data_IF_913135157216
#
_entry.id   IF_913135157216
#
_cell.length_a   1.000
_cell.length_b   1.000
_cell.length_c   1.000
_cell.angle_alpha   90.00
_cell.angle_beta   90.00
_cell.angle_gamma   90.00
#
_symmetry.space_group_name_H-M   'P 1'
#
loop_
_entity.id
_entity.type
_entity.pdbx_description
1 polymer ?
#
# COMPACT_ATOMS: atom_id res chain seq x y z
N UNK A 1 -27.56 -11.86 18.67
CA UNK A 1 -28.78 -10.94 18.07
C UNK A 1 -28.61 -9.87 17.38
N UNK A 2 -28.66 -10.16 16.05
CA UNK A 2 -27.45 -9.32 15.19
C UNK A 2 -29.00 -7.75 15.08
N UNK A 3 -27.88 -7.01 15.44
CA UNK A 3 -28.54 -5.58 15.48
C UNK A 3 -28.82 -5.06 14.16
N UNK A 4 -29.48 -5.28 13.23
CA UNK A 4 -29.89 -4.47 11.72
C UNK A 4 -29.64 -2.75 12.06
N UNK A 5 -27.96 -2.82 11.67
CA UNK A 5 -27.65 -1.21 11.42
C UNK A 5 -28.37 -0.69 10.18
N UNK A 6 -29.57 -0.03 9.56
CA UNK A 6 -30.73 0.06 9.10
C UNK A 6 -29.53 1.22 8.61
N UNK A 7 -29.72 1.54 6.64
CA UNK A 7 -29.16 2.30 5.86
C UNK A 7 -29.17 3.59 6.35
N UNK A 8 -29.85 3.93 6.88
CA UNK A 8 -30.80 5.33 7.44
C UNK A 8 -29.49 5.45 8.56
N UNK A 9 -29.06 4.68 9.18
CA UNK A 9 -28.16 5.50 10.76
C UNK A 9 -27.00 5.77 9.43
N UNK A 10 -26.47 5.01 8.50
CA UNK A 10 -25.19 5.45 8.05
C UNK A 10 -25.48 6.24 7.33
N UNK A 11 -26.85 7.13 6.43
CA UNK A 11 -26.94 8.08 5.73
C UNK A 11 -26.88 9.63 6.96
N UNK A 12 -26.89 9.24 7.94
CA UNK A 12 -27.29 10.01 9.20
C UNK A 12 -25.94 10.32 9.41
N UNK A 13 -25.07 9.16 9.86
CA UNK A 13 -23.59 9.48 10.17
C UNK A 13 -23.07 10.06 8.96
N UNK A 14 -22.95 9.71 7.75
CA UNK A 14 -22.19 10.31 6.56
C UNK A 14 -22.42 11.58 6.38
N UNK A 15 -24.04 12.08 6.46
CA UNK A 15 -24.16 13.94 7.07
C UNK A 15 -23.48 14.53 7.94
N UNK A 16 -24.09 13.85 9.16
CA UNK A 16 -22.99 14.47 10.50
C UNK A 16 -21.55 14.68 10.23
N UNK A 17 -20.89 13.67 9.58
CA UNK A 17 -19.85 13.54 9.30
C UNK A 17 -19.14 14.56 7.76
N UNK A 18 -20.11 15.25 6.95
CA UNK A 18 -19.83 15.93 5.91
C UNK A 18 -20.26 17.39 6.28
N UNK A 19 -21.14 17.48 7.37
CA UNK A 19 -21.13 18.40 7.84
C UNK A 19 -20.19 18.94 9.50
N UNK A 20 -19.13 18.00 9.77
CA UNK A 20 -18.22 18.44 10.77
C UNK A 20 -17.36 18.78 9.94
N UNK A 21 -16.82 18.13 9.08
CA UNK A 21 -15.63 18.10 8.45
C UNK A 21 -15.68 19.85 7.31
N UNK A 22 -16.96 19.99 6.94
CA UNK A 22 -17.21 21.37 6.50
C UNK A 22 -17.08 22.27 7.22
N UNK A 23 -17.28 22.46 8.56
CA UNK A 23 -17.34 23.51 10.00
C UNK A 23 -16.02 23.45 10.72
N UNK A 24 -15.34 22.06 10.72
CA UNK A 24 -13.77 21.99 11.45
C UNK A 24 -12.68 22.97 10.54
N UNK A 25 -11.92 23.40 11.96
CA UNK A 25 -10.95 24.01 11.20
C UNK A 25 -9.51 23.30 10.13
N UNK A 26 -9.91 21.91 9.85
CA UNK A 26 -9.00 21.33 8.83
C UNK A 26 -9.75 21.21 8.15
N UNK A 27 -10.29 22.38 7.07
CA UNK A 27 -11.01 23.18 5.99
C UNK A 27 -9.77 23.26 4.52
N UNK A 28 -8.83 22.96 5.35
CA UNK A 28 -7.43 22.95 4.37
C UNK A 28 -7.37 21.51 4.03
N UNK A 29 -7.12 20.56 4.77
CA UNK A 29 -7.10 19.27 4.48
C UNK A 29 -8.24 18.77 3.29
N UNK A 30 -9.27 19.33 3.80
CA UNK A 30 -10.19 18.94 2.81
C UNK A 30 -10.16 19.60 1.38
N UNK A 31 -9.87 20.86 1.54
CA UNK A 31 -9.51 22.11 0.27
C UNK A 31 -8.61 21.45 -0.83
N UNK A 32 -7.74 20.45 -0.10
CA UNK A 32 -6.56 19.38 -0.81
C UNK A 32 -6.66 18.30 -1.10
N UNK A 33 -7.86 17.45 -0.53
CA UNK A 33 -8.41 16.19 -1.40
C UNK A 33 -9.04 16.85 -2.55
N UNK A 34 -10.36 17.87 -2.03
CA UNK A 34 -10.50 18.07 -3.61
C UNK A 34 -9.94 18.80 -4.31
N UNK A 35 -8.99 19.11 -4.11
CA UNK A 35 -8.16 19.86 -5.09
C UNK A 35 -7.31 18.65 -5.99
N UNK A 36 -7.29 17.67 -5.51
CA UNK A 36 -6.40 15.93 -6.27
C UNK A 36 -7.65 15.55 -7.06
N UNK A 37 -8.81 15.24 -6.02
CA UNK A 37 -10.07 14.84 -6.94
C UNK A 37 -10.08 15.30 -8.47
N UNK A 38 -10.16 16.56 -8.53
CA UNK A 38 -10.62 17.32 -9.48
C UNK A 38 -9.36 17.26 -10.48
N UNK A 39 -8.20 17.22 -10.48
CA UNK A 39 -7.07 16.51 -10.98
C UNK A 39 -7.37 15.09 -11.52
N UNK A 40 -8.29 13.89 -10.91
CA UNK A 40 -7.91 12.84 -10.95
C UNK A 40 -9.49 12.01 -11.80
N UNK A 41 -9.14 11.47 -12.93
CA UNK A 41 -11.07 10.88 -13.61
C UNK A 41 -11.27 10.12 -12.65
N UNK A 42 -12.79 9.91 -12.30
CA UNK A 42 -13.56 9.14 -11.79
C UNK A 42 -12.96 9.24 -10.30
N UNK A 43 -12.34 10.16 -10.07
CA UNK A 43 -12.31 9.96 -8.38
C UNK A 43 -12.92 10.61 -7.29
N UNK A 44 -13.11 9.51 -5.89
CA UNK A 44 -14.01 9.55 -5.13
C UNK A 44 -13.64 9.42 -3.70
N UNK A 45 -14.16 10.15 -2.75
CA UNK A 45 -13.95 10.00 -1.28
C UNK A 45 -14.33 8.53 -0.48
N UNK A 46 -13.37 8.31 0.03
CA UNK A 46 -13.70 6.61 0.63
C UNK A 46 -13.63 6.97 2.25
N UNK A 47 -14.25 7.27 2.27
CA UNK A 47 -14.92 6.76 4.14
C UNK A 47 -14.20 5.86 4.99
N UNK A 48 -13.46 6.07 5.69
CA UNK A 48 -12.86 5.03 6.56
C UNK A 48 -13.16 5.26 7.94
N UNK A 49 -13.92 4.48 8.46
CA UNK A 49 -14.82 4.69 10.12
C UNK A 49 -14.14 3.89 11.07
N UNK A 50 -13.28 4.46 12.22
CA UNK A 50 -12.75 3.29 12.92
C UNK A 50 -13.29 3.49 14.28
N UNK A 51 -13.89 2.97 14.77
CA UNK A 51 -14.40 2.53 16.15
C UNK A 51 -13.55 1.51 16.83
N UNK A 52 -13.36 2.44 18.35
CA UNK A 52 -13.10 1.64 19.73
C UNK A 52 -14.06 1.31 20.90
N UNK A 53 -13.86 -0.20 20.64
CA UNK A 53 -15.13 -0.69 21.46
C UNK A 53 -14.74 -0.77 22.90
N UNK A 54 -15.28 -0.61 23.70
CA UNK A 54 -15.13 -1.11 25.29
C UNK A 54 -15.07 -2.88 25.17
N UNK A 55 -14.58 -3.37 26.81
CA UNK A 55 -15.32 -4.96 27.24
C UNK A 55 -16.71 -5.12 26.75
N UNK A 56 -17.80 -4.71 27.03
CA UNK A 56 -19.00 -4.53 27.12
C UNK A 56 -19.48 -4.51 25.18
N UNK A 57 -18.55 -4.17 24.42
CA UNK A 57 -18.47 -4.47 22.51
C UNK A 57 -19.27 -2.46 22.66
N UNK A 58 -19.62 -1.49 23.40
CA UNK A 58 -19.95 0.02 23.33
C UNK A 58 -18.98 0.27 23.00
N UNK A 59 -19.05 1.53 21.79
CA UNK A 59 -18.28 2.77 21.60
C UNK A 59 -17.75 3.26 22.14
N UNK A 60 -16.61 3.62 22.51
CA UNK A 60 -15.68 4.53 23.43
C UNK A 60 -14.92 5.72 22.45
N UNK A 61 -14.53 5.46 21.51
CA UNK A 61 -14.07 6.53 20.60
C UNK A 61 -14.39 6.15 19.16
N UNK A 62 -14.60 6.72 18.41
CA UNK A 62 -14.51 6.70 16.89
C UNK A 62 -14.38 8.04 16.55
N UNK A 63 -13.42 8.05 15.12
CA UNK A 63 -12.94 8.78 14.13
C UNK A 63 -12.84 8.27 12.39
N UNK A 64 -13.22 9.31 12.08
CA UNK A 64 -13.69 9.18 10.40
C UNK A 64 -12.12 9.37 9.20
N UNK A 65 -11.54 8.61 8.66
CA UNK A 65 -10.70 9.21 7.42
C UNK A 65 -10.81 9.14 6.66
N UNK A 66 -10.57 10.46 5.46
CA UNK A 66 -10.83 10.00 4.20
C UNK A 66 -9.47 10.84 3.60
N UNK A 67 -9.70 9.45 2.30
CA UNK A 67 -8.88 9.38 1.48
C UNK A 67 -9.41 9.48 -0.03
N UNK A 68 -8.80 10.04 -0.82
CA UNK A 68 -8.78 10.50 -2.52
C UNK A 68 -8.55 8.83 -2.99
N UNK A 69 -9.81 8.55 -3.94
CA UNK A 69 -9.32 6.55 -4.78
C UNK A 69 -9.72 7.24 -6.07
N UNK A 70 -9.04 6.30 -7.10
CA UNK A 70 -8.23 5.57 -7.15
C UNK A 70 -7.09 6.28 -6.50
N UNK A 71 -6.17 5.47 -5.75
CA UNK A 71 -4.74 5.25 -5.23
C UNK A 71 -3.94 5.27 -6.30
N UNK A 72 -3.30 6.08 -6.16
CA UNK A 72 -2.00 6.23 -7.43
C UNK A 72 -1.03 6.43 -7.07
N UNK A 73 0.19 5.70 -7.70
CA UNK A 73 1.60 5.55 -7.40
C UNK A 73 2.31 7.21 -6.87
N UNK A 74 2.75 6.87 -5.51
CA UNK A 74 3.99 8.57 -5.44
C UNK A 74 2.76 9.60 -4.86
N UNK A 75 1.64 8.82 -4.44
CA UNK A 75 0.69 9.40 -3.49
C UNK A 75 1.37 9.25 -2.08
N UNK A 76 2.10 8.11 -1.66
CA UNK A 76 2.53 8.00 -0.38
C UNK A 76 1.01 7.09 -0.06
N UNK A 77 1.28 7.02 1.74
CA UNK A 77 0.70 6.08 2.88
C UNK A 77 -0.13 7.59 3.01
N UNK A 78 -1.71 7.18 3.07
CA UNK A 78 -2.70 7.89 3.91
C UNK A 78 -3.13 6.93 5.30
N UNK A 79 -2.57 5.89 5.51
CA UNK A 79 -2.96 5.20 6.16
C UNK A 79 -4.10 3.89 5.62
N UNK A 80 -4.50 4.05 4.70
CA UNK A 80 -5.44 2.84 4.67
C UNK A 80 -5.05 2.55 2.30
N UNK A 81 -4.18 2.64 1.90
CA UNK A 81 -3.57 2.13 0.85
C UNK A 81 -2.62 1.23 1.07
N UNK A 82 -2.33 0.50 1.96
CA UNK A 82 -1.50 -0.25 2.30
C UNK A 82 -1.28 -1.72 0.94
N UNK A 83 -2.41 -1.72 1.22
CA UNK A 83 -3.01 -3.13 -0.04
C UNK A 83 -2.63 -2.50 -1.48
N UNK A 84 -3.15 -1.07 -1.40
CA UNK A 84 -3.21 -0.63 -3.49
C UNK A 84 -1.68 -0.30 -2.96
N UNK A 85 -0.86 -0.23 -2.59
CA UNK A 85 1.04 0.00 -2.87
C UNK A 85 1.49 -1.56 -2.78
N UNK A 86 1.30 -2.17 -2.08
CA UNK A 86 1.67 -3.76 -2.64
C UNK A 86 0.65 -4.27 -3.84
N UNK A 87 -0.14 -4.03 -4.36
CA UNK A 87 -0.99 -4.58 -5.40
C UNK A 87 -0.18 -3.77 -6.45
N UNK A 88 0.38 -2.22 -6.43
CA UNK A 88 1.28 -2.19 -7.66
C UNK A 88 2.90 -2.55 -7.57
N UNK A 89 3.66 -2.88 -6.57
CA UNK A 89 4.74 -3.49 -6.17
C UNK A 89 4.51 -4.55 -6.83
N UNK A 90 3.53 -5.94 -6.68
CA UNK A 90 3.11 -6.71 -7.46
C UNK A 90 3.67 -6.17 -8.88
N UNK A 91 2.50 -5.85 -9.29
CA UNK A 91 2.77 -5.39 -11.03
C UNK A 91 3.95 -5.04 -11.43
N UNK A 92 4.47 -4.40 -10.75
CA UNK A 92 5.49 -3.74 -11.21
C UNK A 92 6.52 -5.20 -12.06
N UNK A 93 7.12 -5.83 -10.30
CA UNK A 93 7.72 -6.69 -10.23
C UNK A 93 7.55 -8.32 -11.05
N UNK A 94 6.25 -8.57 -11.38
CA UNK A 94 5.77 -9.37 -12.66
C UNK A 94 6.33 -8.87 -13.97
N UNK A 95 6.11 -7.60 -14.03
CA UNK A 95 6.69 -7.72 -15.60
C UNK A 95 8.17 -7.94 -15.93
N UNK A 96 9.06 -8.18 -14.59
CA UNK A 96 9.94 -8.71 -14.61
C UNK A 96 10.40 -10.44 -14.13
N UNK A 97 9.40 -10.97 -14.38
CA UNK A 97 9.28 -12.46 -13.96
C UNK A 97 9.90 -12.21 -12.68
N UNK A 98 9.87 -11.45 -11.08
CA UNK A 98 9.89 -11.83 -9.51
C UNK A 98 8.62 -12.24 -9.50
N UNK A 99 8.57 -12.67 -8.28
CA UNK A 99 6.84 -13.39 -7.80
C UNK A 99 7.18 -12.34 -6.63
N UNK A 100 6.52 -11.14 -6.28
CA UNK A 100 6.42 -10.36 -5.12
C UNK A 100 6.21 -10.85 -3.80
N UNK A 101 5.35 -11.94 -3.71
CA UNK A 101 5.29 -12.67 -2.34
C UNK A 101 6.51 -13.55 -1.87
N UNK A 102 7.14 -13.62 -2.60
CA UNK A 102 8.31 -14.67 -2.14
C UNK A 102 9.55 -12.83 -1.27
N UNK A 103 9.26 -12.18 -1.97
CA UNK A 103 9.96 -10.84 -1.89
C UNK A 103 9.44 -9.98 0.23
N UNK A 104 8.01 -10.32 0.28
CA UNK A 104 7.65 -10.45 1.35
C UNK A 104 8.24 -11.04 2.22
N UNK A 105 8.38 -12.51 2.12
CA UNK A 105 8.96 -13.33 2.62
C UNK A 105 10.15 -13.34 3.07
N UNK A 106 10.80 -13.02 2.03
CA UNK A 106 12.37 -12.57 2.32
C UNK A 106 12.38 -11.60 3.25
N UNK A 107 11.69 -10.27 3.33
CA UNK A 107 11.96 -8.74 3.76
C UNK A 107 11.58 -9.45 5.26
N UNK A 108 10.03 -9.93 5.36
CA UNK A 108 9.41 -9.78 6.99
C UNK A 108 8.97 -11.61 7.16
N UNK A 109 10.08 -12.34 7.86
CA UNK A 109 9.83 -13.80 7.83
C UNK A 109 9.09 -14.26 8.56
N UNK A 110 8.93 -12.98 9.71
CA UNK A 110 7.98 -13.62 10.93
C UNK A 110 6.91 -12.99 10.69
N UNK A 111 6.34 -12.67 9.70
CA UNK A 111 5.30 -12.02 9.08
C UNK A 111 4.00 -12.84 7.76
N UNK A 112 5.51 -12.91 7.31
CA UNK A 112 4.71 -13.53 6.20
C UNK A 112 5.52 -15.26 6.07
N UNK A 113 5.03 -16.25 5.30
CA UNK A 113 5.21 -17.43 4.95
C UNK A 113 4.87 -18.06 3.33
N UNK A 114 5.51 -18.52 3.23
CA UNK A 114 5.26 -19.21 1.47
C UNK A 114 4.12 -20.21 1.55
N UNK A 115 3.35 -20.77 2.29
CA UNK A 115 2.03 -21.54 2.46
C UNK A 115 1.14 -20.11 2.60
N UNK A 116 1.40 -18.70 2.53
CA UNK A 116 0.22 -17.80 3.13
C UNK A 116 -0.19 -17.43 1.64
N UNK A 117 -1.78 -17.24 2.14
CA UNK A 117 -2.56 -16.73 0.31
C UNK A 117 -2.29 -14.99 0.30
N UNK A 118 -1.81 -15.05 -0.70
CA UNK A 118 -1.82 -13.48 -1.15
C UNK A 118 -2.58 -13.37 -2.36
N UNK A 119 -3.56 -13.99 -2.47
CA UNK A 119 -4.97 -13.51 -3.58
C UNK A 119 -5.34 -11.71 -3.21
N UNK A 120 -5.02 -11.30 -2.21
CA UNK A 120 -5.06 -9.88 -1.49
C UNK A 120 -4.38 -9.54 -2.50
N UNK A 121 -3.08 -9.10 -3.35
CA UNK A 121 -2.64 -8.56 -4.10
C UNK A 121 -3.33 -8.59 -5.29
N UNK A 122 -4.03 -9.14 -5.95
CA UNK A 122 -4.88 -9.22 -7.17
C UNK A 122 -6.29 -9.13 -6.88
N UNK A 123 -6.91 -9.15 -5.58
CA UNK A 123 -8.26 -8.74 -5.10
C UNK A 123 -9.18 -7.92 -5.76
N UNK A 124 -10.63 -7.84 -6.11
CA UNK A 124 -11.45 -7.68 -6.91
C UNK A 124 -11.32 -5.81 -5.81
N UNK A 125 -11.46 -5.80 -4.32
CA UNK A 125 -11.74 -4.87 -3.62
C UNK A 125 -10.39 -3.35 -3.94
N UNK A 126 -9.10 -4.44 -3.69
CA UNK A 126 -7.84 -3.22 -3.61
C UNK A 126 -8.32 -3.40 -5.37
N UNK A 127 -8.03 -3.62 -6.31
CA UNK A 127 -8.07 -3.11 -7.86
C UNK A 127 -8.84 -2.12 -7.89
N UNK A 128 -10.19 -2.41 -7.62
CA UNK A 128 -11.12 -1.24 -7.96
C UNK A 128 -10.96 0.25 -6.87
N UNK A 129 -10.07 0.06 -6.10
CA UNK A 129 -9.59 1.25 -5.31
C UNK A 129 -8.41 1.44 -5.86
N UNK A 130 -7.30 1.20 -6.84
CA UNK A 130 -6.38 1.30 -7.09
C UNK A 130 -6.03 1.53 -8.67
N UNK A 131 -5.48 2.71 -8.88
CA UNK A 131 -5.03 3.31 -10.40
C UNK A 131 -3.61 2.74 -10.53
N UNK A 132 -3.65 0.96 -11.34
CA UNK A 132 -2.57 0.55 -11.97
C UNK A 132 -1.80 0.90 -13.27
N UNK A 133 -1.41 1.77 -13.32
CA UNK A 133 -0.89 2.52 -14.91
C UNK A 133 -0.48 1.62 -16.04
N UNK A 134 -0.30 1.12 -16.94
CA UNK A 134 0.39 0.27 -18.08
C UNK A 134 1.81 0.43 -17.57
N UNK A 135 2.57 1.67 -17.65
CA UNK A 135 3.69 1.63 -16.87
C UNK A 135 4.22 2.33 -15.28
N UNK A 136 4.98 1.51 -14.62
CA UNK A 136 4.80 1.45 -13.19
C UNK A 136 6.39 2.60 -13.10
N UNK A 137 5.68 3.20 -12.48
CA UNK A 137 7.61 3.98 -11.86
C UNK A 137 7.81 3.39 -10.92
N UNK A 138 9.32 2.71 -11.45
CA UNK A 138 9.87 1.62 -9.97
C UNK A 138 10.17 2.80 -8.64
N UNK A 139 10.78 3.89 -9.03
CA UNK A 139 11.08 4.93 -7.81
C UNK A 139 9.60 5.15 -6.94
N UNK A 140 8.77 5.39 -7.66
CA UNK A 140 7.66 5.93 -7.05
C UNK A 140 7.17 4.65 -6.37
N UNK A 141 7.04 3.44 -6.56
CA UNK A 141 6.29 2.43 -6.19
C UNK A 141 7.07 2.27 -4.84
N UNK A 142 8.53 2.35 -5.13
CA UNK A 142 9.82 2.29 -3.83
C UNK A 142 9.32 3.05 -2.99
N UNK A 143 9.53 4.69 -3.09
CA UNK A 143 8.87 5.41 -2.35
C UNK A 143 7.28 5.36 -1.47
N UNK A 144 6.40 4.91 -2.39
CA UNK A 144 5.09 4.30 -1.65
C UNK A 144 5.13 3.24 -0.46
N UNK A 145 6.29 1.96 -0.88
CA UNK A 145 6.60 0.75 0.11
C UNK A 145 7.23 1.55 1.09
N UNK A 146 8.22 2.64 1.11
CA UNK A 146 9.03 3.29 2.12
C UNK A 146 7.65 3.90 3.10
N UNK A 147 6.97 4.62 2.24
CA UNK A 147 5.85 5.39 3.08
C UNK A 147 5.00 4.91 3.71
N UNK A 148 4.74 3.07 3.70
CA UNK A 148 3.81 1.93 4.66
C UNK A 148 4.96 1.77 5.42
N UNK A 149 6.51 2.16 5.90
CA UNK A 149 6.68 1.48 6.90
C UNK A 149 7.47 0.22 6.16
N UNK A 150 7.19 -0.36 4.68
CA UNK A 150 7.92 -1.42 4.22
C UNK A 150 9.42 -1.07 3.62
N UNK A 151 9.95 -0.99 4.10
CA UNK A 151 11.25 -0.54 4.02
C UNK A 151 12.11 -1.51 3.58
N UNK A 152 12.14 -2.79 4.25
CA UNK A 152 13.14 -3.84 3.92
C UNK A 152 12.62 -4.33 2.59
N UNK A 153 10.91 -4.37 2.54
CA UNK A 153 10.24 -4.68 0.84
C UNK A 153 11.10 -3.79 -0.22
N UNK A 154 10.84 -2.56 0.40
CA UNK A 154 11.10 -1.43 -0.63
C UNK A 154 12.76 -1.79 -0.95
N UNK A 155 13.76 -1.92 -0.29
CA UNK A 155 14.94 -2.29 0.05
C UNK A 155 15.43 -3.69 -1.04
N UNK A 156 14.77 -4.45 -0.80
CA UNK A 156 15.35 -5.82 -1.64
C UNK A 156 14.79 -5.22 -2.82
N UNK A 157 13.85 -5.22 -3.44
CA UNK A 157 12.96 -4.48 -4.81
C UNK A 157 14.26 -3.75 -5.27
N UNK A 158 14.71 -2.76 -4.54
CA UNK A 158 15.67 -1.86 -5.20
C UNK A 158 16.73 -2.44 -5.47
N UNK A 159 17.43 -3.49 -4.85
CA UNK A 159 18.72 -3.95 -5.25
C UNK A 159 17.85 -5.08 -6.24
N UNK A 160 16.37 -5.40 -6.71
CA UNK A 160 16.55 -6.65 -7.75
C UNK A 160 16.48 -5.63 -9.01
N UNK A 161 15.90 -4.27 -8.78
CA UNK A 161 15.58 -3.52 -9.80
C UNK A 161 16.71 -2.91 -10.39
N UNK A 162 17.73 -2.57 -9.67
CA UNK A 162 18.98 -2.10 -10.04
C UNK A 162 20.14 -3.31 -10.50
N UNK A 163 20.30 -4.79 -10.03
CA UNK A 163 20.67 -5.80 -10.59
C UNK A 163 19.98 -5.79 -12.41
N UNK A 164 18.98 -5.63 -12.52
CA UNK A 164 18.44 -5.62 -13.97
C UNK A 164 18.43 -4.78 -14.83
N UNK A 165 19.12 -3.73 -14.00
CA UNK A 165 19.54 -2.16 -15.13
C UNK A 165 17.88 -1.74 -15.27
N UNK A 166 16.67 -1.76 -14.24
CA UNK A 166 15.89 -0.77 -14.85
C UNK A 166 16.22 0.74 -13.58
N UNK A 167 16.63 0.45 -12.76
CA UNK A 167 16.46 1.53 -12.00
C UNK A 167 18.42 1.65 -12.17
N UNK A 168 18.65 3.08 -11.54
CA UNK A 168 19.96 3.05 -11.10
C UNK A 168 20.27 2.82 -9.60
N UNK A 169 22.37 2.11 -9.16
CA UNK A 169 22.62 2.48 -8.25
C UNK A 169 22.97 2.85 -7.03
N UNK A 170 22.57 4.53 -7.86
CA UNK A 170 22.90 5.49 -7.06
C UNK A 170 21.58 6.13 -6.18
N UNK A 171 20.20 4.88 -6.29
CA UNK A 171 19.27 5.42 -5.48
C UNK A 171 19.47 5.58 -3.97
N UNK A 172 19.08 6.58 -3.32
CA UNK A 172 19.43 7.02 -1.88
C UNK A 172 19.69 5.80 -0.75
N UNK A 173 18.58 5.20 -1.28
CA UNK A 173 18.28 3.99 0.14
C UNK A 173 19.31 3.19 0.20
N UNK A 174 19.99 2.45 -1.45
CA UNK A 174 21.00 1.53 -1.52
C UNK A 174 21.99 1.97 -0.59
N UNK A 175 22.38 3.12 0.38
CA UNK A 175 23.69 3.05 0.95
C UNK A 175 23.67 3.19 2.58
N UNK A 176 24.14 2.43 3.12
CA UNK A 176 24.55 2.66 4.23
C UNK A 176 24.36 1.22 5.67
N UNK A 177 25.12 -0.05 5.66
CA UNK A 177 24.60 -0.66 6.73
C UNK A 177 25.50 -2.13 6.28
N UNK A 178 26.56 -1.80 6.81
CA UNK A 178 27.88 -3.35 7.22
C UNK A 178 27.14 -4.90 7.53
N UNK A 179 26.12 -5.20 7.87
CA UNK A 179 25.76 -6.30 8.54
C UNK A 179 24.09 -6.69 7.95
N UNK A 180 23.60 -5.83 7.53
CA UNK A 180 22.12 -5.84 6.52
C UNK A 180 22.74 -6.21 5.36
N UNK A 181 23.40 -5.48 4.81
CA UNK A 181 24.03 -5.74 3.39
C UNK A 181 24.35 -7.35 2.80
N UNK A 182 24.80 -8.06 3.56
CA UNK A 182 25.56 -9.20 3.67
C UNK A 182 24.79 -10.16 3.32
N UNK A 183 23.65 -10.01 3.88
CA UNK A 183 22.60 -11.21 4.05
C UNK A 183 21.85 -10.99 3.42
N UNK A 184 21.46 -9.34 2.81
CA UNK A 184 20.75 -8.88 1.68
C UNK A 184 20.83 -9.50 0.20
N UNK A 185 21.90 -9.02 -0.16
CA UNK A 185 22.82 -9.63 -1.05
C UNK A 185 22.99 -11.37 -1.37
N UNK A 186 23.01 -11.86 -0.49
CA UNK A 186 22.85 -13.76 -0.30
C UNK A 186 21.65 -13.79 -0.68
N UNK A 187 20.69 -13.19 0.20
CA UNK A 187 19.28 -13.82 -0.35
C UNK A 187 18.67 -13.25 -1.71
N UNK A 188 19.45 -11.83 -2.25
CA UNK A 188 18.87 -11.75 -3.83
C UNK A 188 19.77 -12.32 -4.33
N UNK A 189 21.01 -12.58 -4.41
CA UNK A 189 21.84 -14.09 -4.82
C UNK A 189 21.19 -15.42 -5.25
N UNK A 190 20.46 -15.66 -4.15
CA UNK A 190 20.11 -16.98 -3.83
C UNK A 190 19.04 -17.02 -4.42
N UNK A 191 17.77 -15.92 -4.77
CA UNK A 191 16.51 -15.89 -5.10
C UNK A 191 16.47 -16.16 -6.77
N UNK A 192 17.50 -14.75 -6.74
CA UNK A 192 17.76 -14.67 -8.34
C UNK A 192 18.62 -16.46 -9.29
N UNK A 193 19.28 -17.10 -8.58
CA UNK A 193 20.06 -18.47 -8.86
C UNK A 193 18.43 -19.36 -9.23
N UNK A 194 17.75 -19.33 -7.72
CA UNK A 194 16.34 -20.38 -7.82
C UNK A 194 15.86 -19.55 -9.39
N UNK A 195 15.48 -18.67 -9.35
CA UNK A 195 14.49 -18.66 -10.74
C UNK A 195 15.05 -18.90 -11.89
N UNK A 196 16.77 -18.63 -12.11
CA UNK A 196 17.40 -19.17 -13.38
C UNK A 196 17.53 -21.32 -13.30
N UNK A 197 17.41 -21.68 -12.23
CA UNK A 197 17.36 -23.17 -11.70
C UNK A 197 16.08 -23.38 -12.43
N UNK A 198 15.07 -23.21 -12.04
CA UNK A 198 13.51 -23.12 -12.50
C UNK A 198 13.09 -22.96 -13.72
N UNK A 199 13.94 -22.58 -14.36
CA UNK A 199 13.73 -21.46 -16.23
C UNK A 199 14.18 -22.93 -17.07
N UNK A 200 15.26 -23.94 -16.65
CA UNK A 200 16.20 -24.72 -17.46
C UNK A 200 15.81 -25.84 -17.56
#
# INVERSE_FOLDING_TARGET
>A
MSGETTAAHVYDAQREVAEAILTSSDGHQFSHLLTHMNQLPDSWLKYIYYEVLDSSGRITRWWVEMSVRPYIQGYGCDGTTDESIHAIANRLVAEYGIYYPDLLVLAYPDSYSRDEDFAWLTGEAVLGETFIPDEIDPMLALDDLISINNCQAADLLGELLAERGIISLDWPFLREGDAWEDRKKQAVTAYLNAIVEDSS
#
